data_IF_647050424354
#
_entry.id   IF_647050424354
#
_cell.length_a   1.000
_cell.length_b   1.000
_cell.length_c   1.000
_cell.angle_alpha   90.00
_cell.angle_beta   90.00
_cell.angle_gamma   90.00
#
_symmetry.space_group_name_H-M   'P 1'
#
loop_
_entity.id
_entity.type
_entity.pdbx_description
1 polymer ?
#
# COMPACT_ATOMS: atom_id res chain seq x y z
N UNK A 1 -18.09 18.20 -42.09
CA UNK A 1 -19.24 18.34 -41.46
C UNK A 1 -18.54 16.84 -40.34
N UNK A 2 -18.13 17.30 -39.36
CA UNK A 2 -18.32 16.76 -38.09
C UNK A 2 -19.47 15.90 -37.97
N UNK A 3 -19.17 15.32 -37.07
CA UNK A 3 -20.29 14.64 -36.20
C UNK A 3 -19.41 13.50 -35.43
N UNK A 4 -18.56 13.70 -34.27
CA UNK A 4 -17.32 12.66 -33.49
C UNK A 4 -18.51 11.96 -32.84
N UNK A 5 -18.71 10.47 -32.66
CA UNK A 5 -18.76 9.65 -32.14
C UNK A 5 -18.20 9.37 -30.88
N UNK A 6 -18.32 10.26 -29.81
CA UNK A 6 -17.40 10.05 -28.70
C UNK A 6 -18.64 9.52 -27.90
N UNK A 7 -18.28 8.20 -27.52
CA UNK A 7 -19.06 7.03 -26.82
C UNK A 7 -18.36 7.18 -25.57
N UNK A 8 -18.53 8.25 -24.73
CA UNK A 8 -17.97 7.83 -23.19
C UNK A 8 -18.48 7.09 -22.78
N UNK A 9 -17.69 6.18 -22.30
CA UNK A 9 -17.75 4.88 -21.76
C UNK A 9 -17.21 5.17 -19.98
N UNK A 10 -18.36 5.14 -18.90
CA UNK A 10 -17.91 5.28 -17.59
C UNK A 10 -16.82 4.56 -17.35
N UNK A 11 -15.55 5.37 -16.77
CA UNK A 11 -14.76 4.50 -16.57
C UNK A 11 -15.05 4.28 -14.89
N UNK A 12 -16.15 3.29 -14.43
CA UNK A 12 -16.43 2.53 -13.73
C UNK A 12 -15.06 2.01 -12.73
N UNK A 13 -14.12 2.93 -12.54
CA UNK A 13 -13.16 2.46 -11.58
C UNK A 13 -13.34 1.41 -10.31
N UNK A 14 -13.15 -0.01 -10.94
CA UNK A 14 -13.11 -0.98 -10.44
C UNK A 14 -12.79 -1.30 -9.15
N UNK A 15 -13.72 -0.83 -8.15
CA UNK A 15 -13.11 -1.17 -6.46
C UNK A 15 -13.44 -2.43 -6.70
N UNK A 16 -11.87 -3.52 -6.71
CA UNK A 16 -12.42 -4.67 -6.38
C UNK A 16 -12.23 -5.20 -5.39
N UNK A 17 -13.40 -5.60 -4.60
CA UNK A 17 -13.67 -5.83 -2.97
C UNK A 17 -12.76 -7.28 -2.85
N UNK A 18 -11.77 -7.60 -3.48
CA UNK A 18 -11.57 -9.20 -3.82
C UNK A 18 -10.06 -9.28 -2.74
N UNK A 19 -9.63 -8.31 -2.67
CA UNK A 19 -8.18 -8.33 -1.93
C UNK A 19 -7.87 -8.23 -0.59
N UNK A 20 -9.36 -8.07 0.46
CA UNK A 20 -9.22 -7.55 2.20
C UNK A 20 -8.95 -8.35 2.75
N UNK A 21 -8.80 -9.79 2.26
CA UNK A 21 -7.97 -10.90 3.44
C UNK A 21 -6.58 -10.49 3.29
N UNK A 22 -5.57 -10.24 2.59
CA UNK A 22 -4.31 -10.44 2.70
C UNK A 22 -4.15 -9.16 3.03
N UNK A 23 -4.77 -8.14 2.95
CA UNK A 23 -4.40 -6.82 3.51
C UNK A 23 -4.17 -6.81 5.03
N UNK A 24 -5.80 -7.01 5.48
CA UNK A 24 -5.92 -7.62 6.86
C UNK A 24 -4.73 -8.09 7.52
N UNK A 25 -4.12 -9.29 7.22
CA UNK A 25 -3.22 -10.38 7.56
C UNK A 25 -1.65 -9.73 7.53
N UNK A 26 -1.58 -8.86 6.36
CA UNK A 26 0.03 -7.50 6.10
C UNK A 26 -0.14 -7.08 7.09
N UNK A 27 -1.43 -6.12 7.32
CA UNK A 27 -1.62 -5.34 8.42
C UNK A 27 -1.92 -5.15 9.92
N UNK A 28 -1.97 -6.85 10.36
CA UNK A 28 -1.63 -7.29 11.48
C UNK A 28 -0.29 -7.58 11.85
N UNK A 29 0.57 -7.72 10.74
CA UNK A 29 1.99 -8.81 11.41
C UNK A 29 3.02 -7.08 11.18
N UNK A 30 2.20 -5.87 10.39
CA UNK A 30 2.75 -4.57 10.54
C UNK A 30 2.33 -3.96 11.57
N UNK A 31 1.21 -4.04 12.57
CA UNK A 31 0.87 -3.14 13.79
C UNK A 31 1.69 -3.87 14.78
N UNK A 32 1.89 -5.44 14.63
CA UNK A 32 2.37 -6.22 15.69
C UNK A 32 3.84 -5.64 15.93
N UNK A 33 4.72 -5.70 14.62
CA UNK A 33 5.90 -5.17 14.51
C UNK A 33 6.25 -4.32 14.93
N UNK A 34 5.64 -3.27 14.22
CA UNK A 34 6.25 -1.96 14.27
C UNK A 34 5.23 -0.92 15.20
N UNK A 35 4.19 -1.62 15.65
CA UNK A 35 3.03 -0.71 16.83
C UNK A 35 2.98 0.22 15.87
N UNK A 36 2.00 0.33 14.45
CA UNK A 36 1.72 1.27 13.87
C UNK A 36 0.42 1.65 14.65
N UNK A 37 -0.14 2.75 14.62
CA UNK A 37 -1.51 3.30 15.15
C UNK A 37 -2.34 3.48 14.04
N UNK A 38 -1.90 3.43 12.73
CA UNK A 38 -2.89 3.15 11.56
C UNK A 38 -2.31 2.66 10.32
N UNK A 39 -2.37 1.22 9.91
CA UNK A 39 -2.05 0.97 8.68
C UNK A 39 -2.92 0.35 7.52
N UNK A 40 -2.69 1.32 6.55
CA UNK A 40 -3.68 1.32 5.19
C UNK A 40 -2.80 0.29 4.07
N UNK A 41 -2.97 -0.67 3.67
CA UNK A 41 -2.48 -1.54 2.67
C UNK A 41 -3.55 -1.05 1.40
N UNK A 42 -3.19 -0.95 0.17
CA UNK A 42 -3.80 -0.94 -1.30
C UNK A 42 -3.26 -1.59 -1.86
N UNK A 43 -4.33 -2.09 -2.85
CA UNK A 43 -3.96 -3.06 -3.72
C UNK A 43 -3.74 -2.05 -5.13
N UNK A 44 -2.36 -2.03 -5.95
CA UNK A 44 -2.46 -1.14 -6.67
C UNK A 44 -1.94 -1.29 -8.05
N UNK A 45 -2.50 -2.87 -8.44
CA UNK A 45 -2.31 -4.07 -9.90
C UNK A 45 -3.24 -3.31 -11.05
N UNK A 46 -2.65 -2.09 -11.16
CA UNK A 46 -3.31 -1.35 -12.52
C UNK A 46 -2.25 -1.72 -13.90
N UNK A 47 -1.55 -3.09 -14.29
CA UNK A 47 -1.30 -3.25 -15.39
C UNK A 47 -0.33 -4.31 -15.86
N UNK A 48 0.49 -4.20 -14.74
CA UNK A 48 1.77 -4.84 -14.83
C UNK A 48 2.40 -5.57 -13.43
N UNK A 49 1.42 -6.64 -12.71
CA UNK A 49 1.62 -7.52 -11.42
C UNK A 49 1.51 -6.78 -10.19
N UNK A 50 1.04 -7.66 -8.85
CA UNK A 50 1.02 -7.62 -7.80
C UNK A 50 1.54 -6.74 -7.02
N UNK A 51 1.16 -4.99 -7.18
CA UNK A 51 2.02 -3.86 -7.05
C UNK A 51 1.32 -3.69 -5.36
N UNK A 52 1.78 -3.34 -3.92
CA UNK A 52 1.66 -3.33 -3.04
C UNK A 52 1.50 -1.84 -2.24
N UNK A 53 0.39 -0.98 -2.04
CA UNK A 53 1.12 0.74 -1.58
C UNK A 53 0.56 0.34 -0.05
N UNK A 54 1.60 0.22 1.04
CA UNK A 54 1.58 0.64 2.24
C UNK A 54 1.75 1.94 3.15
N UNK A 55 0.69 1.85 3.77
CA UNK A 55 0.66 3.57 4.26
C UNK A 55 0.86 2.96 5.68
N UNK A 56 2.01 3.21 6.93
CA UNK A 56 1.96 3.65 7.71
C UNK A 56 1.86 4.60 8.66
N UNK A 57 1.23 4.50 9.41
CA UNK A 57 1.37 5.40 10.91
C UNK A 57 1.86 5.19 12.17
N UNK A 58 2.64 5.66 12.60
CA UNK A 58 3.20 4.88 13.89
C UNK A 58 4.41 6.40 15.00
N UNK A 59 3.92 6.47 15.75
CA UNK A 59 4.87 7.29 16.94
C UNK A 59 6.00 6.83 16.83
N UNK A 60 6.66 5.86 16.36
CA UNK A 60 7.96 4.83 16.52
C UNK A 60 8.73 5.67 15.79
N UNK A 61 8.19 6.46 14.47
CA UNK A 61 9.05 7.19 13.77
C UNK A 61 9.33 8.48 14.05
N UNK A 62 8.59 8.87 15.26
CA UNK A 62 9.30 10.49 15.49
C UNK A 62 10.07 10.07 15.91
N UNK A 63 11.27 11.49 15.15
CA UNK A 63 12.86 11.53 14.99
C UNK A 63 13.33 10.58 14.46
N UNK A 64 13.26 9.68 13.59
CA UNK A 64 13.19 9.23 12.92
C UNK A 64 13.83 9.29 11.43
N UNK A 65 14.81 9.49 10.81
CA UNK A 65 15.23 9.64 9.24
C UNK A 65 13.88 8.65 8.76
N UNK A 66 13.97 9.10 7.55
CA UNK A 66 12.77 8.44 6.59
C UNK A 66 13.17 7.43 5.93
N UNK A 67 15.00 6.96 5.56
CA UNK A 67 15.20 5.71 5.48
C UNK A 67 14.92 4.80 6.99
N UNK A 68 15.76 4.92 7.25
CA UNK A 68 15.42 4.41 8.78
C UNK A 68 14.12 3.86 8.95
N UNK A 69 13.20 4.70 8.67
CA UNK A 69 11.93 4.14 8.91
C UNK A 69 11.79 3.14 7.66
N UNK A 70 12.13 3.41 6.58
CA UNK A 70 11.62 2.46 5.51
C UNK A 70 12.33 1.34 5.66
N UNK A 71 13.71 1.20 5.84
CA UNK A 71 14.37 -0.16 6.34
C UNK A 71 14.26 -0.66 7.82
N UNK A 72 13.24 -0.11 8.33
CA UNK A 72 12.72 -0.78 9.73
C UNK A 72 11.50 -2.11 8.98
N UNK A 73 10.63 -0.37 8.14
CA UNK A 73 9.71 -1.35 7.98
C UNK A 73 9.91 -2.29 6.32
N UNK A 74 10.78 -2.16 5.67
CA UNK A 74 11.40 -3.32 4.88
C UNK A 74 12.01 -4.48 5.21
N UNK A 75 12.49 -4.80 6.79
CA UNK A 75 12.87 -5.61 7.86
C UNK A 75 11.65 -6.66 8.00
N UNK A 76 10.88 -5.91 8.48
CA UNK A 76 9.38 -6.66 8.98
C UNK A 76 8.96 -7.17 7.64
N UNK A 77 8.76 -6.83 6.43
CA UNK A 77 8.13 -7.32 5.44
C UNK A 77 8.97 -7.90 4.28
N UNK A 78 10.36 -8.11 4.53
CA UNK A 78 11.42 -8.48 3.69
C UNK A 78 10.41 -9.83 3.10
N UNK A 79 10.24 -10.77 3.99
CA UNK A 79 9.64 -12.16 3.67
C UNK A 79 8.53 -12.06 2.66
N UNK A 80 7.17 -11.20 2.22
CA UNK A 80 6.25 -10.93 1.95
C UNK A 80 6.84 -10.20 0.25
N UNK A 81 7.70 -9.04 1.05
CA UNK A 81 8.41 -8.59 -0.45
C UNK A 81 8.98 -9.41 -1.97
N UNK A 82 9.14 -10.68 -1.20
CA UNK A 82 9.75 -11.66 -1.98
C UNK A 82 9.07 -12.38 -3.16
N UNK A 83 7.54 -12.40 -2.34
CA UNK A 83 6.14 -12.76 -3.21
C UNK A 83 5.97 -11.45 -3.53
N UNK A 84 5.61 -10.29 -3.74
CA UNK A 84 5.04 -9.41 -4.54
C UNK A 84 6.48 -8.48 -5.48
N UNK A 85 6.12 -8.38 -6.35
CA UNK A 85 6.68 -7.80 -7.94
C UNK A 85 6.79 -6.15 -7.56
N UNK A 86 6.17 -5.67 -6.54
CA UNK A 86 6.56 -4.01 -6.52
C UNK A 86 6.07 -3.96 -5.01
N UNK A 87 6.26 -3.18 -3.98
CA UNK A 87 6.10 -2.29 -2.60
C UNK A 87 6.41 -1.02 -2.97
N UNK A 88 5.31 -0.24 -2.26
CA UNK A 88 5.62 1.64 -1.98
C UNK A 88 5.25 1.10 -0.46
N UNK A 89 6.36 1.74 -0.23
CA UNK A 89 5.93 1.99 1.34
C UNK A 89 6.30 3.27 1.63
N UNK A 90 4.93 4.05 2.18
CA UNK A 90 4.59 5.03 3.18
C UNK A 90 4.97 5.21 4.45
N UNK A 91 5.80 5.47 4.96
CA UNK A 91 5.55 6.34 6.71
C UNK A 91 5.21 7.51 7.02
N UNK A 92 4.41 7.82 8.14
CA UNK A 92 3.92 8.90 8.05
C UNK A 92 4.10 8.69 9.75
N UNK A 93 4.31 9.95 10.20
CA UNK A 93 4.22 9.91 11.75
C UNK A 93 2.71 10.98 12.01
N UNK A 94 1.74 10.14 13.33
CA UNK A 94 0.43 11.14 13.23
C UNK A 94 1.13 12.28 13.72
N UNK A 95 0.36 13.17 13.90
CA UNK A 95 0.73 14.85 14.44
C UNK A 95 0.18 14.66 15.99
#
# INVERSE_FOLDING_TARGET
MIRGLFRSVPTLARRSFADAGYEASVASKLTAALGASNCVVEDKSGGCGQSFTILIESEKFRGQTKLKCQRMVQEVIREEIAQWHAVSIQTKVPE
#
